data_IF_257034505420
#
_entry.id   IF_257034505420
#
_cell.length_a   1.000
_cell.length_b   1.000
_cell.length_c   1.000
_cell.angle_alpha   90.00
_cell.angle_beta   90.00
_cell.angle_gamma   90.00
#
_symmetry.space_group_name_H-M   'P 1'
#
loop_
_entity.id
_entity.type
_entity.pdbx_description
1 polymer ?
#
# COMPACT_ATOMS: atom_id res chain seq x y z
N UNK A 1 22.10 23.79 -8.57
CA UNK A 1 20.87 24.25 -7.70
C UNK A 1 20.06 22.54 -7.61
N UNK A 2 19.76 22.04 -6.91
CA UNK A 2 19.15 20.60 -7.17
C UNK A 2 17.77 20.75 -7.28
N UNK A 3 17.21 20.76 -8.39
CA UNK A 3 15.65 20.41 -8.93
C UNK A 3 15.06 19.33 -8.27
N UNK A 4 14.30 19.58 -7.34
CA UNK A 4 12.98 18.14 -7.20
C UNK A 4 12.05 18.22 -8.20
N UNK A 5 11.95 16.98 -8.60
CA UNK A 5 10.90 16.61 -9.34
C UNK A 5 10.11 16.11 -8.67
N UNK A 6 8.71 16.64 -7.98
CA UNK A 6 7.30 16.61 -7.70
C UNK A 6 6.94 15.35 -7.69
N UNK A 7 6.89 14.65 -9.41
CA UNK A 7 5.97 13.59 -9.65
C UNK A 7 6.94 12.48 -9.25
N UNK A 8 8.43 12.26 -9.97
CA UNK A 8 8.90 11.30 -8.96
C UNK A 8 9.25 10.82 -7.51
N UNK A 9 9.59 12.17 -6.93
CA UNK A 9 9.52 11.74 -5.58
C UNK A 9 8.04 11.75 -4.88
N UNK A 10 6.80 11.83 -5.51
CA UNK A 10 5.66 11.22 -4.98
C UNK A 10 5.43 10.12 -5.25
N UNK A 11 5.69 9.58 -6.34
CA UNK A 11 6.06 8.21 -7.11
C UNK A 11 6.85 7.10 -6.28
N UNK A 12 7.75 7.55 -5.94
CA UNK A 12 8.78 7.12 -5.12
C UNK A 12 8.28 6.68 -3.79
N UNK A 13 7.63 7.61 -2.84
CA UNK A 13 6.80 7.55 -1.62
C UNK A 13 5.89 6.62 -1.34
N UNK A 14 5.24 6.71 -2.58
CA UNK A 14 3.90 5.53 -2.90
C UNK A 14 4.62 4.52 -3.39
N UNK A 15 5.69 4.28 -4.17
CA UNK A 15 6.13 2.94 -4.13
C UNK A 15 6.72 2.41 -2.61
N UNK A 16 7.70 3.11 -2.50
CA UNK A 16 8.29 2.31 -1.08
C UNK A 16 7.11 2.38 0.02
N UNK A 17 6.23 3.39 0.23
CA UNK A 17 5.37 3.33 1.19
C UNK A 17 4.24 1.98 1.12
N UNK A 18 3.84 1.58 -0.20
CA UNK A 18 3.16 0.12 -1.12
C UNK A 18 4.09 -0.84 -0.36
N UNK A 19 5.25 -0.85 -0.91
CA UNK A 19 6.27 -2.45 -0.36
C UNK A 19 5.98 -2.22 1.10
N UNK A 20 6.20 -1.49 1.73
CA UNK A 20 6.19 -1.47 3.44
C UNK A 20 5.01 -1.76 3.88
N UNK A 21 3.81 -1.59 3.44
CA UNK A 21 2.45 -2.09 3.74
C UNK A 21 2.67 -3.60 3.62
N UNK A 22 3.54 -4.01 2.25
CA UNK A 22 3.23 -5.04 2.03
C UNK A 22 3.76 -6.11 2.55
N UNK A 23 5.26 -5.85 3.59
CA UNK A 23 6.04 -6.35 4.75
C UNK A 23 5.34 -6.54 5.65
N UNK A 24 4.75 -5.82 6.22
CA UNK A 24 3.86 -5.55 7.23
C UNK A 24 2.00 -6.44 7.38
N UNK A 25 1.47 -5.97 5.91
CA UNK A 25 0.64 -7.45 5.55
C UNK A 25 0.76 -8.65 5.56
N UNK A 26 2.12 -9.51 4.66
CA UNK A 26 2.36 -10.14 4.94
C UNK A 26 2.71 -10.98 6.14
N UNK A 27 2.98 -10.16 7.12
CA UNK A 27 3.99 -10.63 8.03
C UNK A 27 2.64 -10.57 9.59
N UNK A 28 1.25 -9.90 8.86
CA UNK A 28 0.32 -10.09 9.49
C UNK A 28 0.26 -8.80 10.91
N UNK A 29 1.12 -8.05 10.96
CA UNK A 29 2.11 -7.02 11.94
C UNK A 29 0.53 -5.86 11.91
N UNK A 30 -0.14 -5.43 10.87
CA UNK A 30 -0.90 -3.86 10.93
C UNK A 30 -2.62 -5.23 10.01
N UNK A 31 -3.23 -4.25 11.68
CA UNK A 31 -4.72 -4.54 11.44
C UNK A 31 -5.67 -3.76 9.83
N UNK A 32 -6.74 -4.90 9.17
CA UNK A 32 -7.11 -4.54 8.30
C UNK A 32 -7.42 -2.79 7.52
N UNK A 33 -8.03 -1.83 9.09
CA UNK A 33 -7.90 -0.84 8.99
C UNK A 33 -7.11 -0.06 8.80
N UNK A 34 -5.79 -0.31 9.45
CA UNK A 34 -4.31 0.11 9.09
C UNK A 34 -4.01 0.28 7.75
N UNK A 35 -4.59 -1.17 7.26
CA UNK A 35 -4.32 -1.17 6.04
C UNK A 35 -4.88 -0.43 4.73
N UNK A 36 -5.93 -0.12 5.34
CA UNK A 36 -6.72 0.81 4.50
C UNK A 36 -6.37 2.14 4.42
N UNK A 37 -6.26 2.54 5.55
CA UNK A 37 -5.33 4.00 5.82
C UNK A 37 -4.28 4.27 4.96
N UNK A 38 -3.02 3.67 5.08
CA UNK A 38 -2.10 3.43 3.90
C UNK A 38 -2.08 3.62 2.81
N UNK A 39 -3.22 2.09 2.32
CA UNK A 39 -3.49 2.27 0.69
C UNK A 39 -3.92 3.21 0.16
N UNK A 40 -5.21 4.18 0.78
CA UNK A 40 -5.46 5.34 0.69
C UNK A 40 -4.59 6.34 0.50
N UNK A 41 -3.74 6.75 1.05
CA UNK A 41 -2.60 7.38 1.89
C UNK A 41 -1.91 7.50 0.44
N UNK A 42 -0.99 6.42 0.33
CA UNK A 42 -0.25 5.76 -0.90
C UNK A 42 -1.02 6.35 -2.42
N UNK A 43 -2.12 5.83 -2.25
CA UNK A 43 -3.15 6.22 -3.49
C UNK A 43 -3.01 7.75 -4.14
N UNK A 44 -3.58 8.36 -2.98
CA UNK A 44 -3.40 9.43 -3.40
C UNK A 44 -2.05 10.33 -3.94
N UNK A 45 -1.08 9.70 -2.87
CA UNK A 45 0.24 10.03 -3.17
C UNK A 45 1.06 9.38 -4.92
N UNK A 46 0.00 8.44 -5.28
CA UNK A 46 0.78 7.69 -6.64
C UNK A 46 -0.60 9.05 -7.59
N UNK A 47 -1.56 9.24 -7.07
CA UNK A 47 -2.55 10.09 -7.97
C UNK A 47 -1.97 11.80 -8.43
N UNK A 48 -1.22 11.82 -6.74
CA UNK A 48 -0.65 13.04 -6.44
C UNK A 48 0.46 13.93 -7.81
N UNK A 49 1.33 12.00 -7.88
CA UNK A 49 2.51 12.12 -8.68
C UNK A 49 2.00 11.91 -10.00
N UNK A 50 1.12 11.63 -10.87
CA UNK A 50 0.70 11.74 -12.34
C UNK A 50 -0.05 13.00 -12.02
N UNK A 51 -0.40 13.72 -11.48
CA UNK A 51 -0.62 15.18 -11.38
C UNK A 51 0.44 16.05 -11.67
N UNK A 52 1.04 15.90 -10.94
CA UNK A 52 2.40 16.48 -10.68
C UNK A 52 3.42 16.59 -12.30
N UNK A 53 3.49 15.35 -12.70
CA UNK A 53 4.04 15.29 -13.63
C UNK A 53 3.16 15.83 -14.94
N UNK A 54 1.87 15.78 -15.22
CA UNK A 54 1.26 16.57 -16.16
C UNK A 54 1.31 17.97 -16.14
N UNK A 55 1.23 18.77 -15.08
CA UNK A 55 1.34 19.64 -14.68
C UNK A 55 2.79 20.17 -14.64
N UNK A 56 3.79 20.03 -14.61
CA UNK A 56 5.66 20.47 -14.63
C UNK A 56 6.32 19.77 -15.47
N UNK A 57 6.06 18.77 -16.07
CA UNK A 57 6.82 18.14 -17.32
C UNK A 57 6.60 16.70 -17.20
N UNK A 58 5.77 16.01 -18.81
CA UNK A 58 5.30 14.72 -18.71
C UNK A 58 6.75 13.80 -19.26
N UNK A 59 6.86 12.65 -18.38
CA UNK A 59 7.88 11.58 -18.58
C UNK A 59 6.79 10.31 -19.34
N UNK A 60 6.25 9.95 -20.10
CA UNK A 60 5.18 9.00 -20.55
C UNK A 60 5.13 7.77 -19.64
N UNK A 61 6.60 7.21 -19.81
CA UNK A 61 6.48 5.62 -18.64
C UNK A 61 5.94 6.52 -17.26
N UNK A 62 6.45 7.54 -17.03
CA UNK A 62 6.48 7.82 -15.26
C UNK A 62 4.93 7.84 -15.19
N UNK A 63 4.03 8.46 -15.87
CA UNK A 63 3.11 8.73 -15.80
C UNK A 63 1.63 7.93 -15.87
N UNK A 64 2.50 6.73 -17.03
CA UNK A 64 1.28 5.89 -17.20
C UNK A 64 2.01 4.91 -15.52
N UNK A 65 3.21 4.21 -15.48
CA UNK A 65 3.19 4.10 -14.43
C UNK A 65 2.44 4.18 -13.20
N UNK A 66 2.84 5.70 -12.68
CA UNK A 66 2.02 6.99 -11.66
C UNK A 66 0.36 5.99 -11.75
N UNK A 67 -0.23 6.46 -12.46
CA UNK A 67 -1.95 6.11 -13.00
C UNK A 67 -1.89 4.28 -12.67
N UNK A 68 -1.31 3.45 -13.14
CA UNK A 68 -1.42 1.95 -12.72
C UNK A 68 -1.33 1.75 -11.05
N UNK A 69 -0.26 2.35 -11.01
CA UNK A 69 0.09 2.19 -9.80
C UNK A 69 -1.48 2.81 -8.76
N UNK A 70 -1.64 3.66 -8.65
CA UNK A 70 -2.85 4.21 -8.94
C UNK A 70 -4.15 3.27 -8.53
N UNK A 71 -4.24 2.93 -10.00
CA UNK A 71 -5.78 1.72 -10.34
C UNK A 71 -5.02 0.61 -9.68
N UNK A 72 -4.11 0.10 -9.42
CA UNK A 72 -3.74 -1.31 -8.92
C UNK A 72 -3.81 -0.86 -7.33
N UNK A 73 -3.55 0.34 -6.57
CA UNK A 73 -3.76 0.17 -5.19
C UNK A 73 -5.00 0.46 -4.52
N UNK A 74 -6.14 1.05 -5.65
CA UNK A 74 -7.25 1.27 -5.51
C UNK A 74 -8.02 -0.16 -5.61
N UNK A 75 -7.57 -1.02 -6.66
CA UNK A 75 -8.68 -2.58 -6.93
C UNK A 75 -8.12 -2.89 -5.64
N UNK A 76 -6.76 -2.81 -4.89
CA UNK A 76 -6.40 -4.12 -3.63
C UNK A 76 -7.32 -3.33 -3.01
N UNK A 77 -7.59 -2.19 -2.44
CA UNK A 77 -8.25 -1.60 -1.39
C UNK A 77 -9.64 -1.95 -1.72
N UNK A 78 -10.09 -1.77 -2.98
CA UNK A 78 -11.74 -2.50 -2.93
C UNK A 78 -11.65 -3.66 -2.55
N UNK A 79 -10.78 -4.93 -2.92
CA UNK A 79 -10.38 -6.38 -2.48
C UNK A 79 -10.68 -6.26 -1.58
N UNK A 80 -9.62 -5.51 -0.48
CA UNK A 80 -9.32 -6.02 0.99
C UNK A 80 -10.57 -5.12 1.52
N UNK A 81 -11.83 -4.54 1.43
CA UNK A 81 -13.02 -3.88 1.73
C UNK A 81 -13.76 -4.41 1.51
N UNK A 82 -13.90 -5.55 0.19
CA UNK A 82 -15.32 -6.57 0.02
C UNK A 82 -14.85 -7.92 0.96
N UNK A 83 -13.50 -8.10 1.02
CA UNK A 83 -13.30 -9.52 1.69
C UNK A 83 -13.17 -9.16 3.13
N UNK A 84 -13.11 -8.32 3.92
CA UNK A 84 -13.39 -7.73 5.15
C UNK A 84 -13.61 -8.85 6.11
N UNK A 85 -15.25 -9.30 5.67
CA UNK A 85 -16.16 -10.16 6.09
C UNK A 85 -15.59 -11.43 6.93
N UNK A 86 -14.42 -12.10 5.69
CA UNK A 86 -13.87 -13.53 5.52
C UNK A 86 -12.47 -13.13 6.90
N UNK A 87 -11.98 -12.06 7.07
CA UNK A 87 -11.25 -11.89 8.30
C UNK A 87 -9.87 -12.28 7.76
N UNK A 88 -8.63 -12.21 8.64
CA UNK A 88 -7.42 -12.33 8.40
C UNK A 88 -6.69 -13.51 9.13
N UNK A 89 -6.31 -14.65 8.89
CA UNK A 89 -5.78 -15.80 9.38
C UNK A 89 -5.20 -14.90 10.70
N UNK A 90 -5.05 -15.55 11.50
CA UNK A 90 -3.65 -15.28 13.21
C UNK A 90 -4.44 -14.09 13.96
N UNK A 91 -4.63 -12.97 13.03
CA UNK A 91 -5.57 -11.54 13.82
C UNK A 91 -6.37 -12.44 14.88
N UNK A 92 -7.38 -13.44 14.35
CA UNK A 92 -8.53 -13.45 15.34
C UNK A 92 -7.91 -14.36 16.50
N UNK A 93 -6.74 -15.54 16.43
CA UNK A 93 -6.00 -16.21 17.63
C UNK A 93 -5.74 -14.96 18.01
N UNK A 94 -4.94 -14.16 18.14
CA UNK A 94 -4.14 -12.77 18.84
C UNK A 94 -5.61 -12.32 19.79
N UNK A 95 -6.53 -12.11 19.05
CA UNK A 95 -7.81 -11.54 19.59
C UNK A 95 -8.54 -12.04 20.38
N UNK A 96 -8.48 -13.44 20.21
CA UNK A 96 -8.96 -14.45 21.26
C UNK A 96 -8.13 -14.65 22.28
N UNK A 97 -6.75 -14.15 21.88
CA UNK A 97 -6.29 -14.55 23.17
C UNK A 97 -5.84 -13.26 24.38
N UNK A 98 -6.05 -11.77 23.74
CA UNK A 98 -6.46 -10.37 24.60
C UNK A 98 -7.41 -10.83 24.95
N UNK A 99 -8.65 -10.87 24.17
CA UNK A 99 -10.03 -10.94 25.20
C UNK A 99 -10.20 -12.16 25.93
N UNK A 100 -9.51 -13.38 26.14
CA UNK A 100 -9.60 -13.85 27.05
C UNK A 100 -8.88 -13.63 28.09
N UNK A 101 -7.53 -13.25 28.25
CA UNK A 101 -6.88 -12.14 29.01
C UNK A 101 -8.05 -11.07 29.56
N UNK A 102 -8.42 -10.27 28.87
CA UNK A 102 -9.45 -9.17 29.84
C UNK A 102 -10.99 -9.76 30.71
N UNK A 103 -11.11 -10.26 29.81
CA UNK A 103 -12.41 -11.28 30.48
C UNK A 103 -12.18 -12.49 31.90
N UNK A 104 -10.88 -13.16 31.80
CA UNK A 104 -10.14 -13.49 33.27
C UNK A 104 -10.05 -12.52 34.04
N UNK A 105 -9.68 -11.38 33.67
CA UNK A 105 -9.20 -9.64 34.39
C UNK A 105 -10.60 -8.86 34.75
N UNK A 106 -11.90 -9.06 34.11
CA UNK A 106 -13.21 -8.18 33.93
C UNK A 106 -14.75 -9.42 34.67
N UNK A 107 -14.07 -10.88 34.57
CA UNK A 107 -15.25 -11.36 33.64
C UNK A 107 -16.66 -10.94 32.97
N UNK A 108 -15.94 -10.41 32.06
CA UNK A 108 -17.02 -9.81 31.17
C UNK A 108 -16.60 -10.72 30.15
N UNK A 109 -17.73 -11.36 28.79
CA UNK A 109 -17.48 -12.30 27.99
C UNK A 109 -17.88 -11.44 26.96
N UNK A 110 -16.90 -11.16 25.88
CA UNK A 110 -16.85 -10.72 24.57
C UNK A 110 -17.67 -12.17 23.66
N UNK A 111 -18.51 -11.68 23.11
CA UNK A 111 -19.73 -12.40 21.86
C UNK A 111 -18.50 -12.36 21.15
N UNK A 112 -17.91 -13.64 20.49
CA UNK A 112 -16.96 -13.77 19.13
C UNK A 112 -18.13 -13.39 18.23
N UNK A 113 -18.14 -12.88 17.54
CA UNK A 113 -18.09 -12.45 16.18
C UNK A 113 -17.83 -13.25 15.41
N UNK A 114 -18.99 -13.79 14.65
CA UNK A 114 -19.03 -14.83 13.84
C UNK A 114 -18.64 -14.95 12.04
N UNK A 115 -17.48 -15.53 11.95
CA UNK A 115 -16.82 -15.13 10.41
C UNK A 115 -17.73 -15.61 9.44
N UNK A 116 -17.85 -14.86 8.27
CA UNK A 116 -18.45 -15.17 7.17
C UNK A 116 -17.71 -16.06 6.18
N UNK A 117 -17.99 -17.08 5.95
CA UNK A 117 -17.37 -18.38 5.25
C UNK A 117 -17.07 -17.38 3.69
N UNK A 118 -15.89 -17.59 3.45
CA UNK A 118 -15.26 -16.63 2.14
C UNK A 118 -13.72 -17.00 1.92
N UNK A 119 -13.47 -16.25 1.25
CA UNK A 119 -12.07 -16.08 0.77
C UNK A 119 -11.41 -14.86 1.35
N UNK A 120 -10.28 -14.95 2.28
CA UNK A 120 -9.56 -13.91 2.67
C UNK A 120 -8.68 -13.00 2.10
N UNK A 121 -8.62 -12.06 2.40
CA UNK A 121 -7.52 -10.61 1.18
C UNK A 121 -6.00 -11.48 1.06
N UNK A 122 -5.81 -11.90 0.42
CA UNK A 122 -4.22 -12.27 -0.03
C UNK A 122 -3.29 -11.44 0.11
N UNK A 123 -2.41 -10.94 0.96
CA UNK A 123 -0.99 -9.89 1.08
C UNK A 123 -0.30 -9.70 -0.12
N UNK A 124 -0.03 -10.68 -1.05
CA UNK A 124 0.28 -10.85 -2.53
C UNK A 124 -0.09 -9.48 -3.51
N UNK A 125 -1.56 -9.47 -3.36
CA UNK A 125 -1.97 -8.06 -3.96
C UNK A 125 -1.27 -6.84 -3.64
N UNK A 126 -0.63 -6.77 -2.21
CA UNK A 126 -0.11 -5.64 -2.35
C UNK A 126 1.13 -4.55 -3.11
N UNK A 127 1.52 -6.22 -3.79
CA UNK A 127 3.01 -6.13 -4.33
C UNK A 127 2.59 -6.03 -5.92
N UNK A 128 1.78 -5.67 -6.57
CA UNK A 128 1.39 -5.73 -7.56
C UNK A 128 1.98 -3.68 -7.84
N UNK A 129 1.09 -2.87 -7.01
CA UNK A 129 1.28 -1.45 -7.46
C UNK A 129 3.21 -0.97 -6.76
N UNK A 130 3.68 -1.14 -5.89
CA UNK A 130 5.24 -1.09 -6.06
C UNK A 130 5.91 -1.32 -7.34
N UNK A 131 5.43 -2.68 -7.81
CA UNK A 131 6.23 -3.41 -8.72
C UNK A 131 5.92 -2.42 -10.04
N UNK A 132 4.90 -2.00 -10.35
CA UNK A 132 4.24 -1.52 -11.41
C UNK A 132 5.71 -0.15 -11.13
N UNK A 133 5.42 0.35 -9.89
CA UNK A 133 5.85 2.34 -9.66
C UNK A 133 7.03 1.96 -9.79
N UNK A 134 7.97 0.91 -9.47
CA UNK A 134 9.51 0.59 -10.27
C UNK A 134 9.79 0.85 -11.64
N UNK A 135 8.77 0.55 -12.55
CA UNK A 135 8.85 0.94 -13.79
C UNK A 135 9.04 2.48 -14.06
N UNK A 136 8.28 3.24 -13.49
CA UNK A 136 7.95 4.06 -13.61
C UNK A 136 9.42 5.41 -12.88
N UNK A 137 9.61 4.62 -11.69
CA UNK A 137 10.88 5.13 -11.39
C UNK A 137 12.13 4.95 -11.75
N UNK A 138 12.73 4.29 -12.69
CA UNK A 138 13.27 3.67 -13.61
C UNK A 138 13.25 4.68 -14.71
N UNK A 139 12.24 4.82 -15.15
CA UNK A 139 11.92 5.49 -16.30
C UNK A 139 12.40 7.38 -16.05
N UNK A 140 11.83 7.62 -14.94
CA UNK A 140 11.88 8.97 -14.29
C UNK A 140 13.73 9.02 -13.91
N UNK A 141 14.52 8.30 -13.31
CA UNK A 141 15.86 8.17 -13.18
C UNK A 141 17.00 8.23 -14.59
N UNK A 142 16.27 7.10 -15.56
CA UNK A 142 16.71 7.65 -17.17
C UNK A 142 16.88 8.56 -17.92
N UNK A 143 15.00 9.88 -17.50
CA UNK A 143 15.19 10.75 -18.05
C UNK A 143 15.73 11.78 -17.79
N UNK A 144 16.05 11.68 -16.02
CA UNK A 144 16.68 12.74 -15.58
C UNK A 144 18.45 12.73 -16.25
N UNK A 145 18.69 12.37 -16.72
CA UNK A 145 20.05 12.09 -17.30
C UNK A 145 21.25 12.28 -16.15
N UNK A 146 21.19 11.80 -15.03
CA UNK A 146 22.05 11.54 -14.05
C UNK A 146 22.91 9.95 -13.99
N UNK A 147 23.24 9.91 -12.99
CA UNK A 147 24.11 8.58 -12.52
C UNK A 147 22.38 7.69 -11.74
N UNK A 148 22.13 6.61 -12.65
CA UNK A 148 20.67 6.19 -12.27
C UNK A 148 20.74 5.37 -10.86
N UNK A 149 22.21 5.02 -10.30
CA UNK A 149 21.81 4.67 -9.29
C UNK A 149 21.69 5.17 -7.88
N UNK A 150 22.22 6.69 -8.43
CA UNK A 150 22.41 8.01 -7.53
C UNK A 150 20.73 8.37 -7.18
N UNK A 151 19.89 8.36 -8.70
CA UNK A 151 18.84 8.61 -9.39
C UNK A 151 17.70 7.91 -8.42
N UNK A 152 17.97 6.42 -8.31
CA UNK A 152 16.89 5.43 -7.67
C UNK A 152 17.67 5.40 -5.44
N UNK A 153 18.16 5.70 -5.84
CA UNK A 153 18.95 6.17 -3.82
C UNK A 153 18.06 6.81 -3.07
N UNK A 154 17.86 7.91 -3.52
CA UNK A 154 17.71 9.11 -2.89
C UNK A 154 16.29 9.70 -2.79
#
# INVERSE_FOLDING_TARGET
MISLDAATVLLQWAAGGLFFLWVSTRHREVGLGYGWLLRGVYLLLAVGGALAGFRFGVVPVREGAALATAAAAFGVLVVSIVRRKAGVAGQTEEQYRRSARVAAMTGIEREAVTKEDGREFPPVLDLVAPAVASIGLVAAAIDAGGNVLVSLLR
#
